data_IF_658723825999
#
_entry.id   IF_658723825999
#
_cell.length_a   1.000
_cell.length_b   1.000
_cell.length_c   1.000
_cell.angle_alpha   90.00
_cell.angle_beta   90.00
_cell.angle_gamma   90.00
#
_symmetry.space_group_name_H-M   'P 1'
#
loop_
_entity.id
_entity.type
_entity.pdbx_description
1 polymer ?
#
# COMPACT_ATOMS: atom_id res chain seq x y z
N UNK A 1 -52.32 -0.11 -9.73
CA UNK A 1 -51.96 -1.58 -9.65
C UNK A 1 -51.37 -1.20 -11.00
N UNK A 2 -51.91 -0.23 -12.11
CA UNK A 2 -51.38 -0.02 -13.33
C UNK A 2 -50.23 0.48 -13.27
N UNK A 3 -49.78 1.57 -12.39
CA UNK A 3 -48.91 2.69 -12.48
C UNK A 3 -47.27 2.02 -11.70
N UNK A 4 -47.62 0.87 -10.65
CA UNK A 4 -46.40 -0.04 -10.80
C UNK A 4 -45.93 -0.97 -11.06
N UNK A 5 -46.82 -1.14 -12.59
CA UNK A 5 -46.73 -2.09 -13.14
C UNK A 5 -45.83 -2.02 -14.77
N UNK A 6 -46.41 -0.75 -15.14
CA UNK A 6 -45.48 0.13 -15.49
C UNK A 6 -44.02 0.96 -15.48
N UNK A 7 -43.78 0.74 -13.88
CA UNK A 7 -42.57 1.57 -13.67
C UNK A 7 -41.69 0.30 -13.63
N UNK A 8 -42.68 -1.01 -13.41
CA UNK A 8 -41.45 -2.15 -12.97
C UNK A 8 -39.78 -2.52 -14.16
N UNK A 9 -40.00 -2.18 -15.06
CA UNK A 9 -39.44 -2.59 -16.28
C UNK A 9 -38.65 -0.85 -16.09
N UNK A 10 -38.37 0.32 -15.79
CA UNK A 10 -37.69 1.17 -15.31
C UNK A 10 -36.72 0.63 -14.19
N UNK A 11 -37.85 0.26 -13.25
CA UNK A 11 -36.80 -0.08 -11.95
C UNK A 11 -35.82 -1.02 -12.15
N UNK A 12 -36.16 -2.20 -13.08
CA UNK A 12 -35.52 -3.30 -13.47
C UNK A 12 -34.10 -2.74 -14.23
N UNK A 13 -34.31 -1.78 -14.95
CA UNK A 13 -33.18 -0.92 -15.96
C UNK A 13 -31.97 -0.28 -14.72
N UNK A 14 -32.78 0.68 -13.95
CA UNK A 14 -32.18 1.56 -12.79
C UNK A 14 -30.81 0.12 -12.42
N UNK A 15 -31.85 -0.29 -11.43
CA UNK A 15 -31.03 -1.72 -10.91
C UNK A 15 -29.78 -2.47 -11.46
N UNK A 16 -30.15 -2.88 -12.97
CA UNK A 16 -29.14 -3.30 -13.55
C UNK A 16 -27.85 -2.10 -14.26
N UNK A 17 -28.31 -1.16 -14.23
CA UNK A 17 -27.13 -0.31 -14.40
C UNK A 17 -26.54 0.51 -13.17
N UNK A 18 -27.16 0.47 -12.03
CA UNK A 18 -26.32 0.42 -10.80
C UNK A 18 -25.55 -0.64 -10.70
N UNK A 19 -26.27 -2.13 -10.75
CA UNK A 19 -25.30 -3.44 -10.59
C UNK A 19 -23.72 -3.03 -11.78
N UNK A 20 -23.77 -2.65 -12.85
CA UNK A 20 -23.12 -2.87 -13.82
C UNK A 20 -21.82 -1.76 -13.03
N UNK A 21 -22.44 -0.42 -12.98
CA UNK A 21 -21.90 0.11 -12.47
C UNK A 21 -20.64 0.39 -10.99
N UNK A 22 -21.61 -0.68 -10.04
CA UNK A 22 -20.59 -1.08 -8.79
C UNK A 22 -19.40 -2.57 -9.62
N UNK A 23 -19.64 -3.36 -10.51
CA UNK A 23 -18.92 -4.09 -11.02
C UNK A 23 -18.23 -3.39 -12.11
N UNK A 24 -17.81 -2.03 -12.77
CA UNK A 24 -17.28 -0.98 -13.15
C UNK A 24 -16.34 -0.59 -12.33
N UNK A 25 -16.60 0.12 -10.68
CA UNK A 25 -15.91 0.52 -9.77
C UNK A 25 -15.03 -0.76 -9.25
N UNK A 26 -15.43 -1.88 -9.01
CA UNK A 26 -15.06 -2.72 -7.81
C UNK A 26 -13.57 -2.91 -9.37
N UNK A 27 -13.66 -3.45 -10.66
CA UNK A 27 -12.95 -3.55 -12.02
C UNK A 27 -11.86 -2.70 -11.66
N UNK A 28 -12.06 -1.40 -11.78
CA UNK A 28 -11.19 -0.19 -11.63
C UNK A 28 -10.29 -0.11 -10.45
N UNK A 29 -10.79 -0.56 -9.32
CA UNK A 29 -10.57 -0.38 -7.82
C UNK A 29 -9.19 -1.52 -8.20
N UNK A 30 -9.96 -2.81 -8.63
CA UNK A 30 -8.33 -3.68 -8.72
C UNK A 30 -7.02 -3.34 -9.44
N UNK A 31 -7.73 -2.65 -10.71
CA UNK A 31 -6.36 -2.46 -11.59
C UNK A 31 -5.91 -1.49 -10.54
N UNK A 32 -5.98 -0.12 -9.79
CA UNK A 32 -5.02 0.58 -9.25
C UNK A 32 -4.58 -0.28 -8.11
N UNK A 33 -5.36 -1.10 -7.69
CA UNK A 33 -4.64 -1.94 -6.55
C UNK A 33 -3.37 -2.98 -6.98
N UNK A 34 -4.06 -3.82 -7.80
CA UNK A 34 -2.35 -3.94 -8.58
C UNK A 34 -1.22 -3.42 -9.10
N UNK A 35 -1.49 -2.39 -9.75
CA UNK A 35 -0.65 -1.48 -9.99
C UNK A 35 0.23 -0.55 -8.88
N UNK A 36 -0.43 -0.86 -7.74
CA UNK A 36 0.24 -0.54 -6.49
C UNK A 36 0.97 -1.84 -5.87
N UNK A 37 0.57 -2.41 -5.91
CA UNK A 37 0.95 -3.98 -5.30
C UNK A 37 2.82 -4.12 -6.07
N UNK A 38 2.31 -4.19 -7.62
CA UNK A 38 3.84 -4.41 -8.63
C UNK A 38 4.31 -3.01 -8.21
N UNK A 39 4.42 -2.30 -8.27
CA UNK A 39 5.19 -1.28 -8.16
C UNK A 39 5.69 -1.14 -6.86
N UNK A 40 5.20 -1.51 -5.97
CA UNK A 40 5.66 -1.22 -4.47
C UNK A 40 6.55 -1.92 -4.60
N UNK A 41 6.11 -3.95 -4.86
CA UNK A 41 6.81 -5.11 -4.31
C UNK A 41 7.89 -4.41 -5.08
N UNK A 42 8.48 -3.92 -6.24
CA UNK A 42 9.56 -4.02 -7.16
C UNK A 42 10.55 -2.65 -6.49
N UNK A 43 9.98 -1.73 -5.55
CA UNK A 43 10.74 -0.85 -4.99
C UNK A 43 11.05 -1.55 -3.60
N UNK A 44 10.50 -2.34 -3.10
CA UNK A 44 10.58 -3.11 -1.71
C UNK A 44 11.73 -3.96 -1.96
N UNK A 45 12.31 -4.79 -2.77
CA UNK A 45 13.33 -5.40 -3.73
C UNK A 45 14.07 -4.23 -3.71
N UNK A 46 14.20 -3.38 -4.45
CA UNK A 46 15.52 -2.43 -4.66
C UNK A 46 15.97 -1.84 -4.03
N UNK A 47 14.95 -1.27 -2.37
CA UNK A 47 15.64 -1.34 -1.27
C UNK A 47 15.86 -1.76 -0.24
N UNK A 48 15.46 -3.17 -0.51
CA UNK A 48 16.00 -4.05 0.55
C UNK A 48 17.75 -4.78 0.30
N UNK A 49 17.86 -4.73 -1.10
CA UNK A 49 19.22 -4.84 -2.16
C UNK A 49 20.16 -3.92 -1.72
N UNK A 50 19.25 -2.63 -1.84
CA UNK A 50 20.80 -1.60 -1.96
C UNK A 50 21.14 -1.45 -0.78
N UNK A 51 20.13 -1.54 0.49
CA UNK A 51 20.54 -0.87 1.72
C UNK A 51 21.40 -1.80 2.40
N UNK A 52 20.98 -3.30 1.66
CA UNK A 52 21.99 -4.47 2.27
C UNK A 52 23.52 -3.95 2.11
N UNK A 53 23.52 -4.27 0.37
CA UNK A 53 24.88 -3.24 -0.10
C UNK A 53 25.51 -2.49 0.20
N UNK A 54 24.67 -1.28 0.33
CA UNK A 54 25.29 -0.01 0.77
C UNK A 54 25.66 -0.54 1.98
N UNK A 55 25.22 -0.61 3.13
CA UNK A 55 25.56 -0.95 4.60
C UNK A 55 26.84 -1.78 4.68
N UNK A 56 26.92 -2.71 3.78
CA UNK A 56 28.18 -3.60 3.60
C UNK A 56 29.45 -2.87 3.29
N UNK A 57 29.15 -1.99 2.14
CA UNK A 57 30.39 -0.96 1.75
C UNK A 57 30.89 0.15 2.75
N UNK A 58 29.33 0.79 3.40
CA UNK A 58 29.93 1.35 4.53
C UNK A 58 30.67 1.16 5.51
N UNK A 59 30.18 -0.04 6.01
CA UNK A 59 31.12 -1.26 7.17
C UNK A 59 32.54 -1.08 6.71
N UNK A 60 33.00 -1.95 5.77
CA UNK A 60 34.03 -2.07 5.49
C UNK A 60 35.32 -0.71 4.79
N UNK A 61 34.58 0.54 4.19
CA UNK A 61 34.76 1.56 4.28
C UNK A 61 35.38 2.24 5.99
N UNK A 62 34.27 1.82 6.43
CA UNK A 62 34.71 2.34 8.41
C UNK A 62 35.66 1.95 8.89
N UNK A 63 35.42 0.28 8.70
CA UNK A 63 36.79 -0.47 9.26
C UNK A 63 37.78 -0.18 8.84
N UNK A 64 38.30 -0.05 7.70
CA UNK A 64 39.24 -0.47 6.62
C UNK A 64 39.81 -2.00 6.54
N UNK A 65 38.59 -2.57 6.82
CA UNK A 65 38.63 -3.81 6.74
C UNK A 65 37.85 -4.49 5.87
N UNK A 66 38.16 -5.33 4.99
CA UNK A 66 37.25 -6.22 4.04
C UNK A 66 37.20 -7.61 4.66
N UNK A 67 35.72 -7.74 4.55
CA UNK A 67 35.33 -9.27 5.04
C UNK A 67 34.77 -9.77 3.76
N UNK A 68 34.40 -11.15 3.99
CA UNK A 68 33.80 -11.84 3.00
C UNK A 68 31.87 -11.87 3.05
N UNK A 69 31.40 -11.54 2.40
CA UNK A 69 29.81 -11.62 2.57
C UNK A 69 29.20 -12.38 1.46
N UNK A 70 27.61 -12.89 1.86
CA UNK A 70 26.98 -14.05 1.03
C UNK A 70 26.03 -12.50 0.08
N UNK A 71 26.29 -13.07 -1.33
CA UNK A 71 25.20 -12.45 -2.12
C UNK A 71 23.77 -12.93 -1.79
N UNK A 72 22.90 -11.80 -2.02
CA UNK A 72 21.55 -12.22 -1.71
C UNK A 72 21.21 -12.69 -2.64
N UNK A 73 19.83 -13.94 -2.06
CA UNK A 73 19.47 -14.75 -3.54
C UNK A 73 17.59 -14.46 -3.49
N UNK A 74 17.46 -13.78 -4.85
CA UNK A 74 16.23 -13.63 -4.72
C UNK A 74 14.74 -14.29 -4.20
N UNK A 75 14.94 -15.83 -3.77
CA UNK A 75 14.17 -15.76 -2.48
C UNK A 75 14.04 -15.58 -1.55
N UNK A 76 15.54 -14.68 -0.79
CA UNK A 76 15.40 -14.74 0.58
C UNK A 76 15.07 -12.82 0.52
N UNK A 77 15.39 -12.25 -0.07
CA UNK A 77 14.66 -10.63 -0.17
C UNK A 77 13.42 -10.98 -0.89
N UNK A 78 12.61 -11.89 -1.52
CA UNK A 78 10.95 -12.13 -1.49
C UNK A 78 10.80 -12.70 -0.29
N UNK A 79 11.21 -13.42 0.08
CA UNK A 79 10.98 -14.00 1.69
C UNK A 79 10.50 -12.73 2.81
N UNK A 80 12.06 -12.00 2.80
CA UNK A 80 12.12 -10.74 3.65
C UNK A 80 11.27 -9.92 3.26
N UNK A 81 10.30 -9.50 2.34
CA UNK A 81 9.75 -8.05 2.12
C UNK A 81 8.61 -8.80 1.97
N UNK A 82 7.93 -10.19 2.42
CA UNK A 82 6.97 -10.68 2.46
C UNK A 82 6.37 -11.24 3.50
N UNK A 83 7.50 -10.93 5.01
CA UNK A 83 7.11 -11.19 6.32
C UNK A 83 6.57 -10.27 6.83
N UNK A 84 5.36 -10.60 7.66
CA UNK A 84 4.33 -10.15 8.16
C UNK A 84 5.26 -9.16 9.54
N UNK A 85 4.58 -8.14 9.41
CA UNK A 85 5.40 -7.22 10.56
C UNK A 85 4.27 -5.63 10.76
N UNK A 86 3.95 -5.99 12.47
CA UNK A 86 3.03 -4.94 12.54
C UNK A 86 1.42 -5.50 12.62
N UNK A 87 1.37 -6.72 12.37
CA UNK A 87 -0.14 -7.20 12.45
C UNK A 87 -0.33 -7.74 11.07
N UNK A 88 0.38 -7.68 9.87
CA UNK A 88 0.21 -7.66 8.02
C UNK A 88 1.44 -7.23 7.25
N UNK A 89 1.68 -8.29 6.14
CA UNK A 89 2.48 -7.65 5.03
C UNK A 89 1.93 -6.74 4.03
N UNK A 90 3.06 -5.71 3.58
CA UNK A 90 2.70 -4.76 2.36
C UNK A 90 1.38 -4.77 1.87
N UNK A 91 1.17 -6.38 1.18
CA UNK A 91 0.65 -6.54 0.14
C UNK A 91 -1.19 -6.61 0.91
N UNK A 92 -1.14 -7.39 1.97
CA UNK A 92 -2.49 -7.19 3.09
C UNK A 92 -2.87 -5.75 3.03
N UNK A 93 -2.19 -4.62 3.44
CA UNK A 93 -2.54 -3.46 3.59
C UNK A 93 -3.02 -2.78 2.45
N UNK A 94 -2.55 -3.23 1.03
CA UNK A 94 -2.60 -2.73 -0.13
C UNK A 94 -3.90 -3.24 -0.77
N UNK A 95 -4.45 -4.52 -0.14
CA UNK A 95 -5.78 -5.40 -0.84
C UNK A 95 -6.44 -4.82 0.03
N UNK A 96 -6.44 -4.54 1.37
CA UNK A 96 -7.85 -4.05 2.40
C UNK A 96 -7.93 -2.82 2.08
N UNK A 97 -6.68 -2.04 1.54
CA UNK A 97 -6.87 -0.52 1.14
C UNK A 97 -7.86 -0.55 -0.08
N UNK A 98 -7.56 -1.06 -0.68
CA UNK A 98 -8.22 -0.97 -2.42
C UNK A 98 -9.37 -1.44 -2.29
N UNK A 99 -9.79 -2.94 -1.40
CA UNK A 99 -11.59 -2.62 -1.11
C UNK A 99 -12.18 -1.88 -0.40
N UNK A 100 -11.47 -1.03 0.54
CA UNK A 100 -11.89 0.21 0.80
C UNK A 100 -12.06 1.21 0.09
N UNK A 101 -11.18 1.52 -0.33
CA UNK A 101 -11.82 1.75 -1.60
C UNK A 101 -12.88 2.04 -2.82
N UNK A 102 -13.35 0.81 -3.15
CA UNK A 102 -14.15 0.39 -3.54
C UNK A 102 -15.42 0.26 -3.13
N UNK A 103 -15.35 0.31 -2.26
CA UNK A 103 -16.81 0.46 -1.22
C UNK A 103 -17.07 1.22 -0.72
N UNK A 104 -15.93 2.04 -0.34
CA UNK A 104 -16.55 3.87 -0.60
C UNK A 104 -17.31 4.94 -2.14
N UNK A 105 -16.37 4.34 -3.07
CA UNK A 105 -16.33 4.93 -4.40
C UNK A 105 -18.56 4.28 -4.14
N UNK A 106 -18.48 3.10 -4.34
CA UNK A 106 -19.63 2.27 -4.37
C UNK A 106 -20.95 2.93 -3.67
N UNK A 107 -20.56 3.75 -2.06
CA UNK A 107 -21.78 3.83 -1.07
C UNK A 107 -22.12 5.45 -1.68
N UNK A 108 -20.81 6.01 -2.19
CA UNK A 108 -21.22 7.69 -2.64
C UNK A 108 -21.92 8.25 -3.89
N UNK A 109 -21.83 6.70 -4.67
CA UNK A 109 -22.13 6.20 -5.80
C UNK A 109 -24.12 6.10 -5.88
N UNK A 110 -24.59 5.28 -4.87
CA UNK A 110 -25.31 5.03 -4.50
C UNK A 110 -26.24 5.68 -3.52
N UNK A 111 -25.62 6.23 -2.88
CA UNK A 111 -26.30 7.45 -1.77
C UNK A 111 -26.29 8.50 -2.85
N UNK A 112 -25.60 9.04 -3.98
CA UNK A 112 -26.29 10.03 -4.91
C UNK A 112 -27.26 9.34 -5.89
N UNK A 113 -27.43 8.07 -6.22
CA UNK A 113 -28.27 8.28 -6.88
C UNK A 113 -29.65 8.20 -6.11
N UNK A 114 -29.71 7.36 -5.23
CA UNK A 114 -30.84 7.18 -4.12
C UNK A 114 -31.20 9.16 -3.40
N UNK A 115 -30.23 10.11 -3.46
CA UNK A 115 -31.13 11.21 -2.94
C UNK A 115 -31.01 12.23 -4.02
N UNK A 116 -30.99 11.87 -5.19
CA UNK A 116 -31.28 12.64 -6.50
C UNK A 116 -30.06 13.61 -6.54
N UNK A 117 -28.76 13.52 -5.76
CA UNK A 117 -27.56 14.39 -6.13
C UNK A 117 -27.51 14.96 -7.57
N UNK A 118 -27.03 15.87 -7.75
CA UNK A 118 -26.53 16.19 -9.20
C UNK A 118 -25.01 15.14 -9.58
N UNK A 119 -24.58 15.20 -10.77
CA UNK A 119 -23.27 14.53 -11.23
C UNK A 119 -22.25 14.96 -10.75
N UNK A 120 -22.17 16.50 -10.65
CA UNK A 120 -21.06 17.32 -10.20
C UNK A 120 -20.97 17.36 -8.73
N UNK A 121 -22.12 17.20 -7.59
CA UNK A 121 -21.51 16.56 -6.48
C UNK A 121 -21.55 15.10 -6.31
N UNK A 122 -21.83 14.47 -7.00
CA UNK A 122 -21.33 13.13 -7.14
C UNK A 122 -19.54 12.82 -7.44
N UNK A 123 -19.08 13.68 -8.60
CA UNK A 123 -18.04 13.87 -8.84
C UNK A 123 -16.59 14.64 -7.86
N UNK A 124 -17.45 15.54 -6.90
CA UNK A 124 -16.40 16.32 -6.16
C UNK A 124 -16.73 14.98 -4.75
N UNK A 125 -17.63 14.06 -4.63
CA UNK A 125 -17.56 13.45 -3.50
C UNK A 125 -16.54 12.49 -3.91
N UNK A 126 -16.32 11.60 -5.30
CA UNK A 126 -15.94 10.96 -5.93
C UNK A 126 -14.37 11.09 -5.58
N UNK A 127 -13.88 12.25 -5.94
CA UNK A 127 -12.51 13.06 -6.13
C UNK A 127 -11.98 12.61 -4.46
N UNK A 128 -12.90 13.69 -3.50
CA UNK A 128 -12.19 13.58 -2.05
C UNK A 128 -12.27 12.29 -1.53
N UNK A 129 -12.76 10.98 -1.78
CA UNK A 129 -12.32 9.74 -1.54
C UNK A 129 -11.14 9.40 -2.07
N UNK A 130 -10.75 9.58 -3.60
CA UNK A 130 -9.72 9.16 -3.87
C UNK A 130 -8.71 9.78 -3.46
N UNK A 131 -8.45 11.22 -3.59
CA UNK A 131 -7.31 12.20 -2.90
C UNK A 131 -7.15 11.40 -1.29
N UNK A 132 -8.33 11.20 -0.47
CA UNK A 132 -7.73 10.38 0.97
C UNK A 132 -7.10 9.08 0.92
N UNK A 133 -7.76 8.53 0.04
CA UNK A 133 -6.80 7.08 -0.27
C UNK A 133 -5.66 7.55 -0.56
N UNK A 134 -5.13 8.21 -1.87
CA UNK A 134 -3.98 8.01 -2.20
C UNK A 134 -3.08 8.97 -1.03
N UNK A 135 -3.66 9.43 -0.08
CA UNK A 135 -2.63 9.75 0.83
C UNK A 135 -2.35 8.40 1.76
N UNK A 136 -3.32 7.88 2.07
CA UNK A 136 -3.33 6.91 2.55
C UNK A 136 -2.06 5.29 2.26
N UNK A 137 -2.29 5.28 0.56
CA UNK A 137 -1.21 4.86 -0.04
C UNK A 137 0.12 4.57 0.05
N UNK A 138 0.49 6.39 -0.31
CA UNK A 138 1.42 7.29 0.10
C UNK A 138 2.31 6.52 1.45
N UNK A 139 1.20 6.46 2.65
CA UNK A 139 1.82 6.32 4.08
C UNK A 139 2.07 4.88 4.12
N UNK A 140 1.64 3.61 3.54
CA UNK A 140 1.90 2.51 3.41
C UNK A 140 3.24 2.43 2.96
N UNK A 141 3.47 2.80 1.74
CA UNK A 141 4.70 3.00 0.66
C UNK A 141 5.75 3.44 1.79
N UNK A 142 5.54 4.75 2.64
CA UNK A 142 6.88 4.75 2.94
C UNK A 142 7.01 4.13 4.17
N UNK A 143 6.30 3.94 5.27
CA UNK A 143 6.32 2.65 6.12
C UNK A 143 6.93 1.78 5.63
N UNK A 144 6.25 0.74 4.50
CA UNK A 144 6.69 -0.50 4.13
C UNK A 144 8.54 0.03 3.78
N UNK A 145 8.94 0.69 2.59
CA UNK A 145 10.15 1.12 2.22
C UNK A 145 10.97 1.26 3.55
N UNK A 146 10.33 2.39 4.68
CA UNK A 146 11.25 1.92 5.69
C UNK A 146 11.82 1.39 6.50
N UNK A 147 10.63 0.22 6.56
CA UNK A 147 10.55 -0.82 7.14
C UNK A 147 11.90 -1.88 6.23
N UNK A 148 11.74 -2.02 5.10
CA UNK A 148 12.56 -2.46 4.11
C UNK A 148 14.16 -2.29 3.95
N UNK A 149 14.43 -0.87 4.00
CA UNK A 149 15.46 -0.51 4.62
C UNK A 149 16.17 -0.99 5.69
N UNK A 150 15.58 -0.89 6.78
CA UNK A 150 16.22 -1.24 8.13
C UNK A 150 16.79 -2.44 8.36
N UNK A 151 15.63 -3.40 7.53
CA UNK A 151 15.88 -4.66 7.52
C UNK A 151 16.95 -5.34 6.64
N UNK A 152 16.95 -4.83 5.67
CA UNK A 152 18.60 -4.94 4.78
C UNK A 152 19.75 -4.15 5.59
N UNK A 153 19.69 -3.62 5.99
CA UNK A 153 20.78 -2.71 7.26
C UNK A 153 20.81 -3.91 8.07
N UNK A 154 19.99 -4.51 8.50
CA UNK A 154 20.01 -5.10 9.80
C UNK A 154 20.60 -6.46 9.26
N UNK A 155 20.16 -7.30 8.13
CA UNK A 155 21.35 -8.46 7.43
C UNK A 155 22.02 -8.02 6.88
N UNK A 156 22.72 -7.08 6.81
CA UNK A 156 23.95 -6.75 6.48
C UNK A 156 25.12 -6.59 7.73
N UNK A 157 24.39 -5.91 9.03
CA UNK A 157 25.22 -6.61 10.10
C UNK A 157 25.35 -8.06 10.50
N UNK A 158 24.17 -8.85 10.34
CA UNK A 158 24.21 -10.01 10.37
C UNK A 158 25.24 -10.96 9.49
N UNK A 159 25.77 -10.10 8.19
CA UNK A 159 26.74 -11.06 7.33
C UNK A 159 28.31 -10.65 7.84
N UNK A 160 28.16 -9.17 8.46
CA UNK A 160 29.70 -8.77 8.99
C UNK A 160 30.10 -9.26 10.52
N UNK A 161 28.69 -10.09 10.61
CA UNK A 161 29.10 -10.59 12.07
C UNK A 161 29.13 -9.71 13.32
N UNK A 162 28.22 -8.63 12.98
CA UNK A 162 27.87 -7.58 14.32
C UNK A 162 27.32 -7.84 14.75
N UNK A 163 28.02 -8.40 16.04
CA UNK A 163 27.40 -8.71 17.57
C UNK A 163 26.34 -7.50 18.20
N UNK A 164 26.99 -6.23 18.54
CA UNK A 164 26.23 -4.94 19.19
C UNK A 164 26.17 -4.10 17.80
N UNK A 165 24.75 -3.10 18.26
CA UNK A 165 25.02 -2.12 17.54
C UNK A 165 24.37 -1.24 18.16
N UNK A 166 24.14 0.32 18.52
CA UNK A 166 23.25 1.15 18.78
C UNK A 166 22.37 2.10 18.04
N UNK A 167 21.23 1.84 18.30
CA UNK A 167 20.44 2.11 17.53
C UNK A 167 20.06 4.29 17.90
N UNK A 168 20.47 4.80 16.93
CA UNK A 168 20.51 6.18 17.19
C UNK A 168 19.05 6.84 16.98
N UNK A 169 17.95 7.28 17.18
CA UNK A 169 17.11 7.73 16.56
C UNK A 169 17.54 9.42 16.52
N UNK A 170 17.07 9.86 15.56
CA UNK A 170 17.13 11.33 15.29
C UNK A 170 15.74 11.95 16.07
N UNK A 171 16.13 12.95 17.03
CA UNK A 171 15.41 13.44 17.75
C UNK A 171 14.91 14.62 17.20
N UNK A 172 13.85 14.66 16.96
CA UNK A 172 12.90 15.64 16.20
C UNK A 172 11.39 15.47 16.47
N UNK A 173 10.80 16.51 16.24
CA UNK A 173 9.40 17.02 16.68
C UNK A 173 8.19 16.24 16.09
N UNK A 174 8.77 14.94 15.73
CA UNK A 174 8.02 13.32 15.84
C UNK A 174 8.00 12.32 16.17
N UNK A 175 9.58 12.95 16.86
CA UNK A 175 9.80 11.61 18.01
C UNK A 175 8.64 11.41 19.34
N UNK A 176 8.42 10.13 19.20
CA UNK A 176 7.29 9.99 20.52
C UNK A 176 8.27 9.89 22.05
N UNK A 177 7.72 10.25 22.81
CA UNK A 177 7.80 9.99 24.43
C UNK A 177 8.50 8.78 24.40
N UNK A 178 8.27 7.68 23.63
CA UNK A 178 8.65 6.33 24.07
C UNK A 178 10.02 6.16 23.14
N UNK A 179 10.36 7.16 22.34
CA UNK A 179 11.80 6.74 21.37
C UNK A 179 12.86 7.62 22.42
#
# INVERSE_FOLDING_TARGET
>A
AILARLNAPAYAARISRLEALKDLIHAQAYKVGSAAHYRLTDRLIDTYEQSYYRSIYDQQRRTETGFDFTKLADRDVQAAIATNWAGSNYSDRIWKNTKKLAQSLEEVITQGLMTGQSIRDMELALEARVVSERYKINRIIRTEVNHCCNQGTLMSYKAAGTRRYIFLATLDMRTSSIC
#
